data_IF_898260145266
#
_entry.id   IF_898260145266
#
_cell.length_a   1.000
_cell.length_b   1.000
_cell.length_c   1.000
_cell.angle_alpha   90.00
_cell.angle_beta   90.00
_cell.angle_gamma   90.00
#
_symmetry.space_group_name_H-M   'P 1'
#
loop_
_entity.id
_entity.type
_entity.pdbx_description
1 polymer ?
#
# COMPACT_ATOMS: atom_id res chain seq x y z
N UNK A 1 35.07 -1.41 1.26
CA UNK A 1 34.42 -1.49 1.90
C UNK A 1 32.85 -2.57 0.60
N UNK A 2 32.89 -3.73 0.97
CA UNK A 2 31.73 -4.47 0.39
C UNK A 2 30.36 -4.10 0.29
N UNK A 3 29.69 -4.91 0.00
CA UNK A 3 28.08 -5.26 -0.16
C UNK A 3 28.25 -5.71 1.13
N UNK A 4 29.02 -6.65 1.63
CA UNK A 4 28.53 -7.45 3.15
C UNK A 4 28.97 -6.98 4.08
N UNK A 5 29.91 -5.94 3.84
CA UNK A 5 30.35 -4.76 4.93
C UNK A 5 29.21 -3.88 5.63
N UNK A 6 28.03 -3.80 4.20
CA UNK A 6 27.14 -2.73 4.22
C UNK A 6 25.87 -3.33 4.79
N UNK A 7 25.58 -4.17 4.10
CA UNK A 7 24.45 -4.76 3.73
C UNK A 7 23.91 -6.42 4.70
N UNK A 8 25.23 -7.07 5.80
CA UNK A 8 25.09 -7.96 5.85
C UNK A 8 23.80 -8.17 7.63
N UNK A 9 24.54 -7.67 8.30
CA UNK A 9 23.55 -7.00 9.28
C UNK A 9 22.55 -6.99 9.23
N UNK A 10 21.86 -5.16 8.54
CA UNK A 10 20.44 -5.07 8.16
C UNK A 10 19.68 -6.56 7.46
N UNK A 11 20.40 -7.22 7.09
CA UNK A 11 19.94 -8.81 5.97
C UNK A 11 19.67 -9.62 6.91
N UNK A 12 20.26 -9.97 7.86
CA UNK A 12 19.84 -10.56 9.20
C UNK A 12 18.88 -9.96 10.42
N UNK A 13 18.76 -8.86 10.12
CA UNK A 13 17.97 -8.48 11.13
C UNK A 13 16.23 -8.53 10.51
N UNK A 14 16.61 -7.36 9.67
CA UNK A 14 15.24 -8.22 8.83
C UNK A 14 14.52 -9.29 8.80
N UNK A 15 15.35 -10.61 7.86
CA UNK A 15 14.93 -11.41 7.52
C UNK A 15 14.27 -12.28 9.26
N UNK A 16 15.43 -11.94 10.49
CA UNK A 16 14.59 -12.54 11.29
C UNK A 16 13.39 -12.14 11.63
N UNK A 17 13.57 -10.66 11.59
CA UNK A 17 11.96 -9.91 12.12
C UNK A 17 10.96 -10.21 11.00
N UNK A 18 11.04 -10.19 9.98
CA UNK A 18 10.02 -10.52 9.25
C UNK A 18 9.22 -11.97 9.08
N UNK A 19 10.10 -12.99 9.62
CA UNK A 19 10.32 -14.38 9.25
C UNK A 19 9.74 -15.13 10.55
N UNK A 20 9.95 -14.28 11.70
CA UNK A 20 10.03 -15.06 13.05
C UNK A 20 8.99 -13.88 14.29
N UNK A 21 9.50 -12.90 14.47
CA UNK A 21 9.22 -11.65 15.53
C UNK A 21 8.40 -10.75 15.16
N UNK A 22 7.86 -10.66 13.41
CA UNK A 22 6.89 -9.44 13.21
C UNK A 22 5.32 -9.87 14.20
N UNK A 23 4.89 -8.86 14.65
CA UNK A 23 3.81 -8.91 15.53
C UNK A 23 2.03 -8.73 14.29
N UNK A 24 1.74 -10.21 13.97
CA UNK A 24 0.73 -10.22 13.03
C UNK A 24 -0.46 -9.58 13.19
N UNK A 25 -0.87 -9.42 14.53
CA UNK A 25 -1.86 -8.87 14.75
C UNK A 25 -2.01 -7.34 14.52
N UNK A 26 -1.00 -6.75 14.80
CA UNK A 26 -0.97 -5.53 14.80
C UNK A 26 -0.81 -4.91 13.03
N UNK A 27 -0.10 -6.00 12.08
CA UNK A 27 0.28 -5.89 10.82
C UNK A 27 -1.51 -6.19 10.07
N UNK A 28 -2.05 -6.91 10.64
CA UNK A 28 -3.18 -6.88 9.92
C UNK A 28 -4.16 -5.70 9.89
N UNK A 29 -4.33 -5.29 11.19
CA UNK A 29 -4.45 -3.80 11.89
C UNK A 29 -3.94 -2.48 10.75
N UNK A 30 -2.77 -2.85 10.98
CA UNK A 30 -2.29 -2.09 9.94
C UNK A 30 -2.25 -1.57 8.28
N UNK A 31 -2.19 -2.97 7.65
CA UNK A 31 -3.19 -3.04 6.62
C UNK A 31 -4.79 -2.69 6.64
N UNK A 32 -5.55 -2.74 7.20
CA UNK A 32 -7.24 -1.91 7.29
C UNK A 32 -6.67 -1.02 7.40
N UNK A 33 -5.95 -0.36 8.49
CA UNK A 33 -5.89 1.10 8.96
C UNK A 33 -5.51 1.77 7.31
N UNK A 34 -4.07 1.50 6.38
CA UNK A 34 -4.15 2.01 5.51
C UNK A 34 -4.91 1.35 4.14
N UNK A 35 -5.76 1.09 4.27
CA UNK A 35 -6.60 0.45 2.78
C UNK A 35 -7.63 1.20 3.27
N UNK A 36 -8.18 1.91 4.67
CA UNK A 36 -9.38 2.72 4.81
C UNK A 36 -9.12 4.18 4.75
N UNK A 37 -7.82 4.42 5.00
CA UNK A 37 -6.81 5.38 5.17
C UNK A 37 -6.78 6.26 3.18
N UNK A 38 -5.89 5.20 2.65
CA UNK A 38 -6.54 5.51 1.50
C UNK A 38 -7.56 5.53 0.84
N UNK A 39 -8.88 5.06 0.61
CA UNK A 39 -10.30 5.37 0.19
C UNK A 39 -10.66 6.73 0.87
N UNK A 40 -10.29 6.83 2.43
CA UNK A 40 -11.00 8.01 2.68
C UNK A 40 -10.38 9.68 1.94
N UNK A 41 -8.74 9.38 1.63
CA UNK A 41 -7.46 10.14 1.11
C UNK A 41 -8.26 10.40 0.06
N UNK A 42 -8.82 9.53 -0.43
CA UNK A 42 -8.99 9.56 -2.16
C UNK A 42 -11.29 10.52 -2.31
N UNK A 43 -11.71 9.90 -1.31
CA UNK A 43 -12.76 10.61 -1.62
C UNK A 43 -12.55 12.40 -0.86
N UNK A 44 -11.55 12.51 0.09
CA UNK A 44 -11.43 13.40 0.72
C UNK A 44 -11.24 14.58 -0.49
N UNK A 45 -10.30 13.93 -0.95
CA UNK A 45 -9.57 14.96 -2.03
C UNK A 45 -10.24 15.35 -3.65
N UNK A 46 -11.50 14.87 -3.67
CA UNK A 46 -12.06 15.04 -4.59
C UNK A 46 -12.50 16.07 -5.31
N UNK A 47 -12.70 16.54 -6.21
CA UNK A 47 -12.54 17.72 -6.54
C UNK A 47 -14.38 18.19 -6.57
N UNK A 48 -14.22 19.42 -6.50
CA UNK A 48 -15.59 19.64 -6.87
C UNK A 48 -16.72 19.72 -8.37
N UNK A 49 -15.72 20.18 -9.42
CA UNK A 49 -16.09 19.65 -10.18
C UNK A 49 -15.39 18.61 -11.45
N UNK A 50 -16.26 18.04 -12.42
CA UNK A 50 -15.68 16.85 -12.94
C UNK A 50 -14.36 17.56 -13.86
N UNK A 51 -13.06 17.06 -13.83
CA UNK A 51 -12.31 17.37 -14.48
C UNK A 51 -11.00 18.24 -14.16
N UNK A 52 -11.13 18.41 -12.90
CA UNK A 52 -10.25 18.82 -12.10
C UNK A 52 -9.49 18.48 -11.46
N UNK A 53 -8.39 19.21 -10.72
CA UNK A 53 -7.46 18.19 -10.12
C UNK A 53 -7.80 17.95 -9.20
N UNK A 54 -7.17 16.87 -8.66
CA UNK A 54 -7.44 15.79 -7.39
C UNK A 54 -6.80 16.24 -6.43
N UNK A 55 -7.03 16.73 -5.05
CA UNK A 55 -6.13 17.57 -4.21
C UNK A 55 -5.13 16.74 -3.58
N UNK A 56 -5.56 15.24 -3.33
CA UNK A 56 -4.92 14.51 -2.58
C UNK A 56 -4.38 13.00 -2.50
N UNK A 57 -4.50 13.10 -4.08
CA UNK A 57 -4.14 11.49 -5.16
C UNK A 57 -3.08 10.93 -4.38
N UNK A 58 -1.94 11.71 -4.42
CA UNK A 58 -0.31 11.49 -4.08
C UNK A 58 -0.20 10.46 -2.90
N UNK A 59 -1.11 11.89 -1.86
CA UNK A 59 -1.34 10.97 -0.28
C UNK A 59 -2.01 9.68 -0.06
N UNK A 60 -2.92 9.75 -0.97
CA UNK A 60 -3.45 7.79 -0.97
C UNK A 60 -2.85 7.05 -1.33
N UNK A 61 -2.43 7.29 -2.58
CA UNK A 61 -1.17 6.52 -3.07
C UNK A 61 -0.02 5.85 -1.92
N UNK A 62 0.59 6.87 -1.31
CA UNK A 62 1.31 6.69 -0.14
C UNK A 62 0.66 5.51 1.13
N UNK A 63 -0.52 5.30 1.34
CA UNK A 63 -1.09 4.31 1.99
C UNK A 63 -1.05 3.37 1.00
N UNK A 64 -1.44 3.50 -0.57
CA UNK A 64 -1.30 2.17 -0.79
C UNK A 64 -0.33 1.29 -1.02
N UNK A 65 0.73 1.74 -1.00
CA UNK A 65 2.53 1.58 -1.20
C UNK A 65 2.78 0.99 0.56
N UNK A 66 1.93 1.71 1.50
CA UNK A 66 2.12 0.89 2.78
C UNK A 66 0.99 -0.56 2.99
N UNK A 67 -0.02 -0.38 2.75
CA UNK A 67 -0.45 -1.57 2.39
C UNK A 67 -0.09 -2.56 1.53
N UNK A 68 0.57 -2.17 0.70
CA UNK A 68 1.49 -3.38 -0.05
C UNK A 68 2.63 -4.00 0.75
N UNK A 69 3.30 -2.87 1.50
CA UNK A 69 4.04 -3.55 2.34
C UNK A 69 3.92 -4.23 3.32
N UNK A 70 2.80 -4.17 3.90
CA UNK A 70 2.54 -4.57 5.32
C UNK A 70 2.02 -6.36 5.01
N UNK A 71 1.41 -6.14 3.48
CA UNK A 71 1.07 -7.43 2.62
C UNK A 71 2.31 -8.05 2.99
N UNK A 72 3.21 -8.08 2.44
CA UNK A 72 4.00 -8.64 2.35
C UNK A 72 5.06 -9.23 3.32
N UNK A 73 4.84 -8.24 4.38
CA UNK A 73 5.38 -8.74 5.78
C UNK A 73 4.27 -9.88 6.53
N UNK A 74 2.83 -9.91 6.48
CA UNK A 74 1.80 -10.93 7.19
C UNK A 74 2.28 -11.74 5.97
N UNK A 75 3.00 -11.64 4.57
CA UNK A 75 2.74 -12.80 3.58
C UNK A 75 4.36 -13.35 4.13
N UNK A 76 5.34 -13.10 4.34
CA UNK A 76 7.09 -13.60 4.69
C UNK A 76 6.21 -13.96 6.16
N UNK A 77 5.44 -13.89 7.04
CA UNK A 77 5.61 -14.20 7.90
C UNK A 77 4.65 -15.31 8.52
N UNK A 78 3.84 -16.16 6.73
CA UNK A 78 2.99 -17.27 6.74
C UNK A 78 1.86 -17.40 7.49
N UNK A 79 1.37 -16.46 7.78
CA UNK A 79 -0.12 -16.66 8.52
C UNK A 79 -0.97 -15.97 7.40
N UNK A 80 -0.95 -15.73 6.08
CA UNK A 80 -2.20 -15.27 4.95
C UNK A 80 -2.13 -16.93 4.07
N UNK A 81 -3.25 -17.62 4.47
CA UNK A 81 -3.48 -19.14 3.24
C UNK A 81 -3.48 -18.33 1.65
N UNK A 82 -3.46 -19.40 0.90
CA UNK A 82 -3.30 -19.26 -0.38
C UNK A 82 -4.67 -18.44 -0.99
N UNK A 83 -5.78 -18.90 -0.30
CA UNK A 83 -7.06 -18.23 -0.89
C UNK A 83 -6.92 -16.86 -0.45
N UNK A 84 -6.54 -16.33 0.59
CA UNK A 84 -6.28 -15.25 1.22
C UNK A 84 -5.41 -14.10 0.61
N UNK A 85 -4.25 -14.71 0.32
CA UNK A 85 -3.17 -14.16 -0.41
C UNK A 85 -3.65 -13.38 -1.81
N UNK A 86 -4.48 -14.19 -2.48
CA UNK A 86 -5.10 -14.06 -3.66
C UNK A 86 -6.35 -12.33 -3.19
N UNK A 87 -6.65 -12.64 -2.30
CA UNK A 87 -7.93 -11.49 -1.55
C UNK A 87 -7.36 -10.03 -1.38
N UNK A 88 -6.22 -9.95 -0.94
CA UNK A 88 -5.36 -9.24 -0.47
C UNK A 88 -4.51 -8.46 -1.80
N UNK A 89 -4.06 -9.44 -2.51
CA UNK A 89 -3.44 -8.96 -3.79
C UNK A 89 -4.71 -8.55 -4.81
N UNK A 90 -6.23 -8.54 -4.51
CA UNK A 90 -6.98 -7.92 -4.99
C UNK A 90 -7.39 -6.68 -4.50
N UNK A 91 -7.24 -6.85 -3.54
CA UNK A 91 -7.08 -5.49 -2.44
C UNK A 91 -6.43 -4.48 -2.89
N UNK A 92 -4.92 -4.66 -2.28
CA UNK A 92 -4.06 -4.12 -3.11
C UNK A 92 -4.39 -3.30 -4.80
N UNK A 93 -4.65 -3.91 -5.53
CA UNK A 93 -4.48 -3.82 -6.79
C UNK A 93 -5.71 -2.88 -6.71
N UNK A 94 -6.64 -3.23 -6.09
CA UNK A 94 -8.10 -1.59 -6.15
C UNK A 94 -7.56 -0.82 -5.80
N UNK A 95 -6.97 -0.47 -4.96
CA UNK A 95 -6.45 1.06 -4.21
C UNK A 95 -5.25 1.53 -5.13
N UNK A 96 -4.53 0.75 -6.09
CA UNK A 96 -3.70 1.15 -7.04
C UNK A 96 -3.94 1.57 -7.63
N UNK A 97 -4.94 1.03 -8.35
CA UNK A 97 -6.04 1.24 -9.78
C UNK A 97 -6.67 2.57 -9.00
N UNK A 98 -7.67 2.54 -8.07
CA UNK A 98 -7.93 3.71 -7.68
C UNK A 98 -7.26 4.87 -7.94
N UNK A 99 -6.09 4.88 -7.27
CA UNK A 99 -5.56 5.90 -7.19
C UNK A 99 -4.71 6.09 -8.93
N UNK A 100 -3.96 5.34 -9.85
CA UNK A 100 -4.03 5.59 -10.87
C UNK A 100 -5.33 6.33 -11.65
N UNK A 101 -6.28 5.90 -11.54
CA UNK A 101 -7.70 6.42 -12.50
C UNK A 101 -7.95 7.98 -11.97
N UNK A 102 -7.53 8.27 -10.49
CA UNK A 102 -7.57 9.39 -10.37
C UNK A 102 -6.76 10.14 -10.56
N UNK A 103 -5.71 10.24 -10.67
CA UNK A 103 -4.50 10.50 -11.42
C UNK A 103 -4.47 10.88 -12.86
N UNK A 104 -5.16 10.48 -13.45
CA UNK A 104 -5.10 10.29 -14.74
C UNK A 104 -6.59 11.50 -14.96
N UNK A 105 -7.84 11.21 -14.43
CA UNK A 105 -8.60 11.67 -14.29
C UNK A 105 -8.54 13.40 -13.90
N UNK A 106 -8.07 13.12 -12.87
CA UNK A 106 -7.01 14.89 -12.50
C UNK A 106 -6.27 15.78 -13.39
N UNK A 107 -5.77 14.95 -14.51
CA UNK A 107 -4.86 15.62 -15.15
C UNK A 107 -5.44 15.52 -17.05
N UNK A 108 -6.74 14.69 -17.14
CA UNK A 108 -7.00 15.03 -18.50
C UNK A 108 -7.88 16.06 -18.46
N UNK A 109 -8.03 16.90 -19.16
CA UNK A 109 -8.73 18.29 -19.36
C UNK A 109 -10.35 17.60 -19.93
N UNK A 110 -10.95 18.08 -19.42
CA UNK A 110 -12.71 17.95 -19.63
C UNK A 110 -12.81 17.69 -20.76
N UNK A 111 -13.18 16.64 -21.58
CA UNK A 111 -13.40 16.88 -23.24
C UNK A 111 -14.57 17.06 -22.96
N UNK A 112 -14.84 19.00 -23.26
CA UNK A 112 -16.31 19.72 -23.91
C UNK A 112 -16.89 19.00 -24.98
#
# INVERSE_FOLDING_TARGET
VTYGDVFLQSEQEYSRYNFEIADTAMLLKHFEDAEKECEAILKSGAPAEPGSLHRCVLPAYDQCIKASHVFNLLDARGVISVAERQAYIGRVRALAKACAETWIASREPAHG
#
